data_IF_168900210512
#
_entry.id   IF_168900210512
#
_cell.length_a   1.000
_cell.length_b   1.000
_cell.length_c   1.000
_cell.angle_alpha   90.00
_cell.angle_beta   90.00
_cell.angle_gamma   90.00
#
_symmetry.space_group_name_H-M   'P 1'
#
loop_
_entity.id
_entity.type
_entity.pdbx_description
1 polymer ?
#
# COMPACT_ATOMS: atom_id res chain seq x y z
N UNK A 1 6.46 19.22 5.28
CA UNK A 1 7.91 19.89 5.15
C UNK A 1 8.80 19.61 5.91
N UNK A 2 9.81 18.99 5.68
CA UNK A 2 11.10 19.01 6.96
C UNK A 2 11.73 20.38 6.45
N UNK A 3 12.52 21.72 7.82
CA UNK A 3 13.37 22.58 7.62
C UNK A 3 14.70 22.25 6.87
N UNK A 4 14.73 21.10 6.13
CA UNK A 4 15.91 21.14 4.79
C UNK A 4 16.12 20.74 3.82
N UNK A 5 15.39 21.54 3.46
CA UNK A 5 14.40 21.98 2.18
C UNK A 5 13.27 20.92 1.93
N UNK A 6 12.81 20.92 0.44
CA UNK A 6 11.49 20.39 0.44
C UNK A 6 11.05 19.16 0.38
N UNK A 7 10.81 18.32 1.34
CA UNK A 7 11.18 16.98 1.69
C UNK A 7 9.74 16.27 2.11
N UNK A 8 9.47 15.46 0.86
CA UNK A 8 7.71 15.15 1.12
C UNK A 8 7.69 13.89 2.34
N UNK A 9 7.11 14.11 3.67
CA UNK A 9 6.87 13.51 4.28
C UNK A 9 5.21 14.02 5.24
N UNK A 10 4.48 13.11 4.45
CA UNK A 10 2.89 13.64 4.68
C UNK A 10 1.75 13.06 5.62
N UNK A 11 2.67 12.27 6.00
CA UNK A 11 2.17 11.19 7.57
C UNK A 11 2.96 11.07 8.94
N UNK A 12 2.53 11.08 9.74
CA UNK A 12 2.58 11.29 11.17
C UNK A 12 3.75 9.97 11.37
N UNK A 13 4.90 9.79 11.78
CA UNK A 13 5.57 8.79 12.17
C UNK A 13 5.89 8.89 13.40
N UNK A 14 5.16 8.52 14.66
CA UNK A 14 5.00 8.50 16.06
C UNK A 14 5.10 7.58 17.06
N UNK A 15 5.40 8.32 17.87
CA UNK A 15 5.25 6.86 19.06
C UNK A 15 4.77 7.19 20.13
N UNK A 16 3.07 6.97 20.66
CA UNK A 16 2.17 7.38 21.06
C UNK A 16 2.50 6.50 23.27
N UNK A 17 2.82 7.08 23.56
CA UNK A 17 3.25 6.38 25.04
C UNK A 17 1.96 6.96 26.12
N UNK A 18 1.51 6.44 27.13
CA UNK A 18 0.64 6.88 28.34
C UNK A 18 1.23 7.87 28.98
N UNK A 19 0.26 8.54 29.94
CA UNK A 19 0.85 9.56 30.80
C UNK A 19 1.62 9.07 32.09
N UNK A 20 0.89 7.45 32.34
CA UNK A 20 1.91 6.67 33.31
C UNK A 20 3.32 6.80 32.94
N UNK A 21 3.42 6.32 31.45
CA UNK A 21 4.91 5.76 30.67
C UNK A 21 5.75 7.73 31.01
N UNK A 22 4.94 8.26 30.39
CA UNK A 22 5.48 9.74 30.13
C UNK A 22 6.31 10.23 31.73
N UNK A 23 5.29 9.79 32.46
CA UNK A 23 5.93 10.13 34.17
C UNK A 23 7.21 9.46 34.29
N UNK A 24 7.01 8.16 34.57
CA UNK A 24 8.05 7.48 34.68
C UNK A 24 9.39 7.40 33.91
N UNK A 25 9.27 7.82 32.95
CA UNK A 25 10.59 7.97 31.58
C UNK A 25 10.94 9.52 32.20
N UNK A 26 10.31 9.97 32.33
CA UNK A 26 10.74 11.48 32.26
C UNK A 26 12.32 11.85 33.01
N UNK A 27 12.79 12.25 32.65
CA UNK A 27 14.16 12.68 32.66
C UNK A 27 15.24 11.78 32.39
N UNK A 28 14.87 10.72 31.65
CA UNK A 28 15.87 9.08 31.34
C UNK A 28 16.77 9.73 29.37
N UNK A 29 17.86 9.97 29.63
CA UNK A 29 18.42 10.41 28.11
C UNK A 29 18.25 9.70 27.17
N UNK A 30 17.68 7.77 27.41
CA UNK A 30 17.44 7.23 26.32
C UNK A 30 16.36 5.71 26.91
N UNK A 31 15.32 5.74 26.01
CA UNK A 31 14.79 4.85 26.26
C UNK A 31 14.97 3.49 25.39
N UNK A 32 14.77 2.31 25.89
CA UNK A 32 14.90 0.97 25.24
C UNK A 32 13.58 0.57 25.15
N UNK A 33 13.28 0.44 23.36
CA UNK A 33 11.74 -0.32 22.65
C UNK A 33 11.88 -1.32 22.93
N UNK A 34 10.67 -2.28 23.63
CA UNK A 34 10.54 -3.50 23.87
C UNK A 34 9.27 -3.99 22.95
N UNK A 35 9.43 -5.45 21.85
CA UNK A 35 8.32 -6.12 21.34
C UNK A 35 8.64 -7.30 21.58
N UNK A 36 7.54 -8.26 22.00
CA UNK A 36 7.58 -9.43 22.51
C UNK A 36 8.31 -10.14 23.79
N UNK A 37 8.99 -9.12 24.38
CA UNK A 37 10.07 -9.52 25.37
C UNK A 37 11.16 -9.03 24.85
N UNK A 38 11.52 -8.37 23.69
CA UNK A 38 12.97 -8.56 22.95
C UNK A 38 13.33 -6.52 22.97
N UNK A 39 14.03 -6.23 23.44
CA UNK A 39 15.19 -4.74 22.76
C UNK A 39 15.13 -4.81 21.53
N UNK A 40 14.37 -4.12 20.60
CA UNK A 40 14.70 -3.97 19.55
C UNK A 40 15.50 -2.54 18.96
N UNK A 41 15.18 -1.86 19.78
CA UNK A 41 15.36 -0.24 19.69
C UNK A 41 16.02 0.79 20.81
N UNK A 42 16.48 1.69 20.98
CA UNK A 42 17.35 2.61 21.76
C UNK A 42 16.41 3.92 21.34
N UNK A 43 15.42 4.71 21.54
CA UNK A 43 15.39 6.23 21.49
C UNK A 43 15.92 6.79 22.17
N UNK A 44 17.26 7.72 22.04
CA UNK A 44 18.09 8.62 22.62
C UNK A 44 17.18 9.96 22.32
N UNK A 45 17.64 10.61 23.41
CA UNK A 45 17.20 12.65 23.32
C UNK A 45 15.77 12.25 23.04
N UNK A 46 15.16 11.70 24.96
CA UNK A 46 13.89 11.77 24.47
C UNK A 46 12.84 13.09 24.55
N UNK A 47 12.11 13.49 23.79
CA UNK A 47 11.13 14.29 23.64
C UNK A 47 9.06 14.33 23.80
N UNK A 48 8.89 15.03 24.97
CA UNK A 48 7.63 14.43 25.31
C UNK A 48 7.01 15.65 24.85
N UNK A 49 5.88 15.41 24.01
CA UNK A 49 4.88 16.66 23.25
C UNK A 49 3.44 15.76 22.86
N UNK A 50 2.35 16.76 23.68
CA UNK A 50 0.68 16.27 23.16
C UNK A 50 0.49 15.68 22.04
N UNK A 51 0.07 14.51 22.14
CA UNK A 51 -1.12 14.18 21.06
C UNK A 51 -1.92 14.30 19.80
N UNK A 52 -2.85 15.12 20.87
CA UNK A 52 -4.32 16.15 20.47
C UNK A 52 -4.69 15.38 18.92
N UNK A 53 -5.20 14.12 19.67
CA UNK A 53 -5.54 13.65 19.07
C UNK A 53 -6.42 13.74 17.84
N UNK A 54 -7.40 14.39 17.72
CA UNK A 54 -8.42 14.77 17.22
C UNK A 54 -8.02 16.01 16.25
N UNK A 55 -7.07 16.69 16.24
CA UNK A 55 -6.94 17.47 15.42
C UNK A 55 -5.69 16.40 14.33
N UNK A 56 -4.99 15.49 15.40
CA UNK A 56 -4.33 15.03 14.58
C UNK A 56 -4.84 13.73 13.36
N UNK A 57 -6.10 13.58 13.69
CA UNK A 57 -7.07 12.53 12.79
C UNK A 57 -7.59 13.65 11.94
N UNK A 58 -8.07 14.76 12.35
CA UNK A 58 -8.73 15.78 11.18
C UNK A 58 -7.90 15.97 10.32
N UNK A 59 -6.49 16.44 10.38
CA UNK A 59 -5.64 16.90 9.42
C UNK A 59 -4.97 15.70 8.59
N UNK A 60 -4.64 14.51 9.01
CA UNK A 60 -4.72 13.44 8.06
C UNK A 60 -5.66 12.49 7.41
N UNK A 61 -6.82 12.21 7.84
CA UNK A 61 -7.91 11.86 7.40
C UNK A 61 -8.79 12.85 6.84
N UNK A 62 -8.90 14.14 7.20
CA UNK A 62 -9.95 15.18 7.05
C UNK A 62 -10.98 14.11 7.37
N UNK A 63 -10.87 13.69 8.14
CA UNK A 63 -12.45 13.12 8.98
C UNK A 63 -12.02 13.10 10.62
N UNK A 64 -12.16 12.60 11.63
CA UNK A 64 -12.75 12.52 13.33
C UNK A 64 -13.32 10.76 13.37
N UNK A 65 -13.74 10.71 12.51
CA UNK A 65 -14.63 9.05 12.35
C UNK A 65 -13.99 8.08 13.31
N UNK A 66 -14.71 7.78 15.15
CA UNK A 66 -14.06 6.79 15.43
C UNK A 66 -13.59 5.33 14.91
N UNK A 67 -14.89 5.25 13.94
CA UNK A 67 -15.05 3.65 13.29
C UNK A 67 -14.24 3.70 12.14
N UNK A 68 -13.47 4.52 11.64
CA UNK A 68 -12.08 4.21 10.47
C UNK A 68 -11.38 4.00 11.14
N UNK A 69 -10.63 2.37 11.10
CA UNK A 69 -10.09 1.36 12.05
C UNK A 69 -8.50 1.92 11.91
N UNK A 70 -7.89 2.27 11.51
CA UNK A 70 -6.73 3.69 11.50
C UNK A 70 -6.97 4.89 13.26
N UNK A 71 -8.44 5.18 12.78
CA UNK A 71 -8.58 6.38 13.48
C UNK A 71 -8.90 5.39 15.03
N UNK A 72 -9.57 4.80 14.97
CA UNK A 72 -9.79 3.79 16.33
C UNK A 72 -8.27 3.93 16.76
N UNK A 73 -7.40 3.30 16.15
CA UNK A 73 -6.23 2.73 16.98
C UNK A 73 -5.14 3.93 17.71
N UNK A 74 -5.45 5.08 16.88
CA UNK A 74 -5.10 6.37 17.38
C UNK A 74 -5.46 6.81 18.65
N UNK A 75 -7.02 6.57 18.21
CA UNK A 75 -8.00 7.53 19.66
C UNK A 75 -8.01 6.31 20.69
N UNK A 76 -7.33 5.00 20.95
CA UNK A 76 -6.93 3.81 21.79
C UNK A 76 -5.75 4.32 21.87
N UNK A 77 -5.18 4.60 21.64
CA UNK A 77 -3.75 4.92 21.98
C UNK A 77 -3.24 5.94 23.11
N UNK A 78 -1.80 6.25 23.65
CA UNK A 78 -1.83 7.33 24.38
C UNK A 78 -1.83 8.54 24.39
N UNK A 79 -1.81 9.52 25.13
CA UNK A 79 -1.94 10.82 25.04
C UNK A 79 -0.81 11.74 24.74
N UNK A 80 0.54 11.42 25.18
CA UNK A 80 1.75 11.93 24.46
C UNK A 80 2.01 11.49 23.50
N UNK A 81 3.12 12.07 23.01
CA UNK A 81 3.89 10.90 21.96
C UNK A 81 5.31 11.76 22.41
N UNK A 82 6.43 10.64 21.97
CA UNK A 82 7.76 10.68 22.01
C UNK A 82 8.12 10.88 20.93
N UNK A 83 9.08 11.70 20.74
CA UNK A 83 10.15 11.72 19.29
C UNK A 83 11.67 11.86 19.99
N UNK A 84 12.34 11.29 19.21
CA UNK A 84 14.08 11.15 19.25
C UNK A 84 14.92 11.06 18.42
N UNK A 85 16.10 10.30 18.82
CA UNK A 85 17.05 9.82 17.88
C UNK A 85 17.03 8.05 17.90
N UNK A 86 16.38 7.70 17.01
CA UNK A 86 16.35 5.93 16.82
C UNK A 86 17.44 5.56 16.50
N UNK A 87 17.63 4.72 17.35
CA UNK A 87 18.65 3.30 16.80
C UNK A 87 18.28 2.07 17.29
N UNK A 88 18.25 1.85 16.04
CA UNK A 88 17.45 0.28 15.36
C UNK A 88 18.92 -0.77 15.91
N UNK A 89 18.38 -2.02 16.93
CA UNK A 89 19.55 -2.48 16.77
C UNK A 89 20.15 -3.83 16.27
N UNK A 90 18.93 -4.61 15.41
CA UNK A 90 18.85 -5.86 14.73
C UNK A 90 18.12 -5.49 13.69
N UNK A 91 18.57 -5.98 12.45
CA UNK A 91 17.34 -6.00 11.35
C UNK A 91 16.61 -6.74 11.57
N UNK A 92 14.65 -6.17 11.45
CA UNK A 92 13.80 -6.74 11.68
C UNK A 92 13.16 -8.22 10.86
N UNK A 93 12.85 -9.21 11.87
CA UNK A 93 12.29 -10.02 11.10
C UNK A 93 10.85 -10.65 11.45
N UNK A 94 10.19 -11.04 10.81
CA UNK A 94 8.96 -11.72 11.11
C UNK A 94 9.03 -13.26 11.51
N UNK A 95 9.63 -13.78 10.75
CA UNK A 95 9.86 -15.43 10.83
C UNK A 95 8.75 -15.83 10.48
N UNK A 96 7.66 -15.14 9.50
CA UNK A 96 6.41 -15.66 8.49
C UNK A 96 6.66 -16.25 7.65
N UNK A 97 7.77 -16.65 7.05
CA UNK A 97 7.76 -17.26 5.50
C UNK A 97 8.16 -16.50 5.02
N UNK A 98 7.62 -15.07 5.24
CA UNK A 98 8.00 -14.07 4.39
C UNK A 98 9.26 -13.18 4.03
N UNK A 99 9.76 -12.82 4.73
CA UNK A 99 10.91 -12.29 5.33
C UNK A 99 11.98 -11.86 3.85
N UNK A 100 12.04 -13.06 3.29
CA UNK A 100 12.63 -13.08 1.96
C UNK A 100 12.38 -12.03 1.12
N UNK A 101 10.97 -11.15 1.42
CA UNK A 101 10.59 -10.42 0.03
C UNK A 101 10.36 -8.98 0.93
N UNK A 102 10.90 -8.93 2.06
CA UNK A 102 10.80 -8.00 3.05
C UNK A 102 12.61 -7.12 2.64
N UNK A 103 12.57 -6.41 1.25
CA UNK A 103 13.86 -5.72 0.86
C UNK A 103 14.05 -4.80 1.62
N UNK A 104 15.15 -3.98 1.66
CA UNK A 104 15.45 -2.65 2.02
C UNK A 104 15.75 -2.28 1.00
N UNK A 105 15.30 -0.76 0.90
CA UNK A 105 15.67 0.50 -0.40
C UNK A 105 16.59 -0.26 -0.83
N UNK A 106 17.93 -0.31 -0.10
CA UNK A 106 19.34 -0.55 -1.06
C UNK A 106 19.96 -1.75 -1.28
N UNK A 107 18.46 -3.04 -0.88
CA UNK A 107 18.53 -4.25 -1.14
C UNK A 107 17.82 -4.21 -3.13
N UNK A 108 16.65 -3.11 -2.97
CA UNK A 108 15.95 -2.84 -3.96
C UNK A 108 17.12 -2.20 -4.80
N UNK A 109 17.40 -1.05 -4.56
CA UNK A 109 18.17 -0.54 -5.47
C UNK A 109 19.58 -1.57 -6.35
N UNK A 110 19.80 -2.50 -5.36
CA UNK A 110 21.36 -3.48 -5.66
C UNK A 110 20.49 -4.29 -7.01
N UNK A 111 19.33 -4.70 -6.25
CA UNK A 111 18.44 -5.74 -7.94
C UNK A 111 18.11 -4.99 -8.65
N UNK A 112 18.01 -3.67 -8.52
CA UNK A 112 17.48 -3.16 -9.92
C UNK A 112 18.64 -2.75 -10.88
N UNK A 113 19.97 -3.14 -10.48
CA UNK A 113 20.93 -2.70 -11.03
C UNK A 113 21.44 -4.22 -11.17
N UNK A 114 21.56 -4.89 -10.58
CA UNK A 114 21.94 -6.23 -11.20
C UNK A 114 21.23 -6.82 -12.56
N UNK A 115 19.96 -6.19 -12.59
CA UNK A 115 18.83 -6.19 -13.74
C UNK A 115 18.98 -5.79 -14.68
N UNK A 116 20.07 -5.05 -14.50
CA UNK A 116 20.23 -4.05 -16.00
C UNK A 116 19.19 -2.85 -15.81
N UNK A 117 18.49 -2.20 -15.12
CA UNK A 117 16.79 -1.87 -15.08
C UNK A 117 17.33 -0.10 -15.39
N UNK A 118 16.98 0.06 -17.09
CA UNK A 118 17.09 1.37 -17.13
C UNK A 118 15.60 2.58 -16.91
N UNK A 119 14.53 1.94 -16.66
CA UNK A 119 13.85 2.15 -15.79
C UNK A 119 13.13 1.41 -14.61
N UNK A 120 12.23 1.83 -13.69
CA UNK A 120 12.02 1.39 -12.59
C UNK A 120 10.61 2.02 -12.05
N UNK A 121 9.31 1.46 -12.54
CA UNK A 121 8.21 2.13 -12.17
C UNK A 121 7.31 0.63 -11.01
N UNK A 122 6.77 1.81 -10.02
CA UNK A 122 6.23 1.22 -9.17
C UNK A 122 4.50 0.78 -8.91
N UNK A 123 4.30 -0.22 -8.24
CA UNK A 123 2.70 -0.04 -7.81
C UNK A 123 2.74 -0.95 -6.76
N UNK A 124 1.83 -0.02 -6.52
CA UNK A 124 1.54 0.02 -4.79
C UNK A 124 0.69 -0.58 -4.76
N UNK A 125 0.08 -1.73 -4.06
CA UNK A 125 -1.30 -2.78 -3.56
C UNK A 125 -1.25 -2.90 -1.98
N UNK A 126 -2.70 -3.13 -1.91
CA UNK A 126 -3.25 -3.91 -0.44
C UNK A 126 -4.19 -5.09 -0.87
N UNK A 127 -4.44 -5.20 -2.28
CA UNK A 127 -5.17 -6.02 -2.46
C UNK A 127 -5.10 -6.88 -3.50
N UNK A 128 -5.90 -8.32 -3.63
CA UNK A 128 -4.94 -9.26 -5.10
C UNK A 128 -5.09 -8.26 -5.92
N UNK A 129 -4.26 -8.86 -6.93
CA UNK A 129 -4.28 -8.07 -8.85
C UNK A 129 -4.84 -8.90 -9.84
N UNK A 130 -6.79 -8.17 -9.70
CA UNK A 130 -6.71 -8.50 -11.10
C UNK A 130 -6.65 -8.28 -12.35
N UNK A 131 -7.04 -8.45 -13.45
CA UNK A 131 -6.21 -7.76 -14.89
C UNK A 131 -6.38 -6.45 -15.07
N UNK A 132 -7.48 -5.73 -14.55
CA UNK A 132 -7.50 -4.77 -14.67
C UNK A 132 -6.05 -3.68 -13.61
N UNK A 133 -5.36 -4.21 -12.95
CA UNK A 133 -4.51 -3.79 -12.22
C UNK A 133 -2.85 -4.13 -13.13
N UNK A 134 -3.15 -5.52 -13.57
CA UNK A 134 -2.44 -6.13 -14.61
C UNK A 134 -2.08 -5.07 -15.79
N UNK A 135 -3.56 -4.73 -16.32
CA UNK A 135 -3.95 -3.76 -17.30
C UNK A 135 -2.86 -2.49 -16.97
N UNK A 136 -2.79 -1.58 -16.03
CA UNK A 136 -1.92 0.01 -15.58
C UNK A 136 -1.10 -0.86 -15.71
N UNK A 137 -0.15 -1.83 -15.13
CA UNK A 137 1.20 -2.13 -15.10
C UNK A 137 1.78 -2.21 -16.75
N UNK A 138 1.07 -2.91 -17.43
CA UNK A 138 0.96 -3.59 -18.77
C UNK A 138 1.29 -1.92 -19.82
N UNK A 139 0.65 -1.65 -19.40
CA UNK A 139 0.34 -0.12 -20.02
C UNK A 139 1.35 0.47 -19.95
N UNK A 140 1.66 0.46 -18.55
CA UNK A 140 3.07 1.46 -18.16
C UNK A 140 4.05 0.90 -18.97
N UNK A 141 4.18 -0.58 -19.32
CA UNK A 141 5.54 -1.08 -19.40
C UNK A 141 5.60 -0.29 -21.28
N UNK A 142 4.27 -0.58 -21.64
CA UNK A 142 4.32 -0.31 -23.01
C UNK A 142 4.85 1.38 -23.32
N UNK A 143 4.59 2.14 -22.73
CA UNK A 143 4.22 3.61 -22.75
C UNK A 143 5.94 3.71 -22.62
N UNK A 144 6.82 2.78 -21.63
CA UNK A 144 8.31 3.52 -21.41
C UNK A 144 8.64 2.70 -22.74
N UNK A 145 8.33 1.47 -23.09
CA UNK A 145 8.90 1.02 -24.24
C UNK A 145 9.32 2.14 -25.06
N UNK A 146 7.74 2.94 -25.60
CA UNK A 146 7.89 3.54 -26.66
C UNK A 146 8.82 5.15 -26.56
N UNK A 147 8.80 5.22 -25.01
CA UNK A 147 9.51 6.50 -24.99
C UNK A 147 11.38 5.79 -24.83
N UNK A 148 11.25 4.82 -25.62
CA UNK A 148 12.92 4.32 -25.97
C UNK A 148 13.52 3.70 -24.40
N UNK A 149 12.95 3.29 -23.12
CA UNK A 149 13.92 2.10 -22.65
C UNK A 149 13.64 1.10 -22.97
N UNK A 150 14.95 0.18 -22.48
CA UNK A 150 14.97 -0.71 -22.82
C UNK A 150 14.76 -2.08 -22.25
N UNK A 151 14.96 -2.00 -21.24
CA UNK A 151 14.75 -2.77 -19.82
C UNK A 151 13.86 -1.94 -18.67
N UNK A 152 12.57 -1.64 -19.04
CA UNK A 152 11.87 -1.58 -17.45
C UNK A 152 11.00 -2.59 -16.79
N UNK A 153 11.86 -1.96 -15.68
CA UNK A 153 11.35 -3.23 -14.48
C UNK A 153 10.18 -2.75 -13.40
N UNK A 154 9.26 -3.75 -13.45
CA UNK A 154 8.02 -3.56 -12.31
C UNK A 154 8.48 -3.73 -10.99
N UNK A 155 8.44 -2.86 -9.92
CA UNK A 155 8.03 -3.07 -8.60
C UNK A 155 6.50 -3.47 -7.98
N UNK A 156 6.54 -4.55 -8.37
CA UNK A 156 5.29 -5.03 -7.57
C UNK A 156 5.66 -4.81 -6.32
N UNK A 157 4.73 -3.91 -5.43
CA UNK A 157 5.06 -3.58 -4.14
C UNK A 157 3.85 -3.64 -3.14
N UNK A 158 3.26 -4.97 -2.50
CA UNK A 158 2.22 -5.17 -1.74
C UNK A 158 2.91 -4.76 -0.35
N UNK A 159 1.85 -3.89 0.08
CA UNK A 159 1.76 -3.29 1.35
C UNK A 159 1.44 -4.91 2.60
N UNK A 160 2.51 -4.80 3.30
CA UNK A 160 2.47 -5.62 4.66
C UNK A 160 2.73 -5.49 5.92
N UNK A 161 2.50 -4.56 6.02
CA UNK A 161 2.50 -3.97 7.60
C UNK A 161 0.86 -4.38 8.19
N UNK A 162 0.44 -3.32 9.01
CA UNK A 162 -1.26 -3.87 9.43
C UNK A 162 -2.30 -3.38 8.59
N UNK A 163 -3.09 -3.86 8.60
CA UNK A 163 -4.25 -4.08 7.16
C UNK A 163 -5.79 -3.76 8.08
N UNK A 164 -6.33 -3.35 7.78
CA UNK A 164 -7.76 -3.59 8.12
C UNK A 164 -8.61 -5.11 8.31
N UNK A 165 -9.29 -5.16 8.80
CA UNK A 165 -9.75 -7.09 9.61
C UNK A 165 -10.70 -7.51 7.78
N UNK A 166 -11.25 -6.84 7.24
CA UNK A 166 -11.63 -7.58 6.10
C UNK A 166 -11.14 -7.54 5.06
N UNK A 167 -9.83 -6.99 4.95
CA UNK A 167 -8.58 -6.63 3.86
C UNK A 167 -8.10 -8.51 3.90
N UNK A 168 -7.56 -8.89 2.52
CA UNK A 168 -6.76 -10.38 2.31
C UNK A 168 -5.72 -10.43 3.11
N UNK A 169 -5.20 -11.09 3.88
CA UNK A 169 -4.06 -11.26 4.64
C UNK A 169 -2.99 -11.73 3.40
N UNK A 170 -1.82 -10.72 4.07
CA UNK A 170 -0.46 -10.92 3.40
C UNK A 170 0.11 -12.21 2.76
N UNK A 171 0.01 -12.89 3.57
CA UNK A 171 0.16 -14.11 3.12
C UNK A 171 -0.87 -14.93 1.80
N UNK A 172 -2.01 -14.57 1.79
CA UNK A 172 -3.08 -15.19 1.07
C UNK A 172 -2.61 -14.08 -0.60
N UNK A 173 -2.31 -13.06 -0.32
CA UNK A 173 -1.82 -11.53 -1.19
C UNK A 173 -0.87 -12.41 -1.94
N UNK A 174 -0.15 -12.77 -0.80
CA UNK A 174 1.69 -13.23 -1.64
C UNK A 174 1.32 -14.28 -2.78
N UNK A 175 0.56 -15.33 -2.37
CA UNK A 175 0.36 -17.02 -2.85
C UNK A 175 -0.75 -16.22 -4.54
N UNK A 176 -1.27 -15.02 -4.21
CA UNK A 176 -2.32 -15.05 -5.22
C UNK A 176 -1.47 -14.05 -6.14
N UNK A 177 -0.22 -13.61 -5.69
CA UNK A 177 0.59 -12.38 -6.92
C UNK A 177 1.72 -13.41 -7.25
N UNK A 178 2.09 -14.53 -6.77
CA UNK A 178 2.69 -15.87 -6.90
C UNK A 178 2.28 -16.18 -8.65
N UNK A 179 0.83 -16.86 -8.54
CA UNK A 179 -0.06 -16.79 -9.20
C UNK A 179 -0.28 -16.75 -10.86
N UNK A 180 -0.64 -15.26 -10.33
CA UNK A 180 -0.50 -13.85 -11.32
C UNK A 180 0.79 -14.14 -12.54
N UNK A 181 2.04 -14.46 -11.60
CA UNK A 181 3.14 -13.86 -12.43
C UNK A 181 3.65 -15.39 -13.35
N UNK A 182 2.77 -17.10 -12.25
CA UNK A 182 3.14 -18.64 -12.75
C UNK A 182 1.87 -17.94 -13.90
N UNK A 183 1.05 -17.57 -14.16
CA UNK A 183 0.20 -17.33 -15.41
C UNK A 183 0.93 -16.23 -16.53
N UNK A 184 1.37 -15.54 -16.54
CA UNK A 184 2.60 -15.00 -17.45
C UNK A 184 1.28 -13.82 -17.58
N UNK A 185 0.38 -13.28 -16.69
CA UNK A 185 -0.22 -12.35 -16.77
C UNK A 185 1.02 -10.59 -16.31
N UNK A 186 1.56 -10.92 -15.36
CA UNK A 186 2.80 -10.26 -15.45
C UNK A 186 4.08 -11.06 -15.82
N UNK A 187 5.02 -10.25 -16.39
CA UNK A 187 6.34 -11.34 -16.66
C UNK A 187 7.49 -11.41 -15.42
N UNK A 188 7.63 -12.34 -14.99
CA UNK A 188 8.18 -12.39 -13.70
C UNK A 188 9.76 -11.84 -14.39
N UNK A 189 10.38 -12.31 -15.28
CA UNK A 189 11.72 -11.49 -15.91
C UNK A 189 12.01 -9.83 -15.64
N UNK A 190 10.87 -9.28 -16.17
CA UNK A 190 10.59 -8.21 -15.58
C UNK A 190 9.74 -7.59 -14.49
N UNK A 191 9.94 -8.29 -13.57
CA UNK A 191 9.52 -8.02 -12.41
C UNK A 191 9.96 -8.69 -10.87
N UNK A 192 10.39 -7.44 -10.32
CA UNK A 192 10.77 -7.92 -8.66
C UNK A 192 9.43 -7.63 -7.79
N UNK A 193 9.19 -8.68 -6.95
CA UNK A 193 7.87 -9.05 -6.29
C UNK A 193 8.49 -8.15 -4.53
N UNK A 194 8.25 -7.41 -3.47
CA UNK A 194 8.87 -6.73 -2.44
C UNK A 194 7.96 -6.38 -1.93
N UNK A 195 7.77 -6.81 -0.47
CA UNK A 195 6.70 -6.29 0.64
C UNK A 195 7.10 -5.03 1.00
N UNK A 196 6.50 -3.89 1.21
CA UNK A 196 6.56 -2.37 1.72
C UNK A 196 6.04 -2.87 3.29
N UNK A 197 7.12 -1.88 4.21
CA UNK A 197 6.46 -2.82 5.54
C UNK A 197 5.87 -2.21 6.25
N UNK A 198 5.21 -0.99 5.78
CA UNK A 198 4.15 0.08 6.12
C UNK A 198 3.18 -0.42 6.77
N UNK A 199 1.88 0.24 7.70
CA UNK A 199 0.67 -0.01 8.16
C UNK A 199 0.40 0.69 7.28
N UNK A 200 -0.82 0.53 6.67
CA UNK A 200 -1.75 1.26 5.88
C UNK A 200 -2.70 2.22 6.43
N UNK A 201 -2.63 3.53 6.74
CA UNK A 201 -3.29 3.91 7.16
C UNK A 201 -4.85 4.61 6.80
N UNK A 202 -5.24 4.06 5.30
CA UNK A 202 -6.49 4.24 4.61
C UNK A 202 -6.50 6.25 4.98
N UNK A 203 -5.39 6.62 4.59
CA UNK A 203 -5.58 8.17 4.32
C UNK A 203 -5.74 9.05 3.23
N UNK A 204 -6.00 8.05 1.94
CA UNK A 204 -6.65 8.48 0.63
C UNK A 204 -5.44 9.58 0.12
N UNK A 205 -5.41 10.85 -0.29
CA UNK A 205 -4.75 11.60 -0.80
C UNK A 205 -3.28 12.25 -0.17
N UNK A 206 -3.86 11.80 1.33
CA UNK A 206 -2.54 12.17 2.34
C UNK A 206 -1.93 11.19 2.47
N UNK A 207 -1.67 9.71 2.10
CA UNK A 207 -0.79 8.93 2.11
C UNK A 207 0.00 8.81 0.84
N UNK A 208 0.65 9.88 0.37
CA UNK A 208 1.43 10.30 -1.09
C UNK A 208 2.80 9.99 -0.26
N UNK A 209 3.11 9.40 1.11
CA UNK A 209 4.45 8.43 2.25
C UNK A 209 4.80 7.34 0.91
N UNK A 210 3.18 6.17 0.20
CA UNK A 210 3.29 5.55 -0.82
C UNK A 210 4.76 5.62 -2.01
N UNK A 211 3.85 6.83 -2.51
CA UNK A 211 5.14 7.36 -3.54
C UNK A 211 6.51 7.45 -3.22
N UNK A 212 6.57 8.79 -2.53
CA UNK A 212 7.97 8.71 -1.59
C UNK A 212 8.63 7.85 -1.07
N UNK A 213 8.21 6.89 -0.75
CA UNK A 213 8.76 5.37 -0.30
C UNK A 213 9.39 4.52 -1.55
N UNK A 214 8.35 4.31 -2.73
CA UNK A 214 9.11 3.81 -4.06
C UNK A 214 9.99 4.44 -4.90
N UNK A 215 10.07 6.09 -4.35
CA UNK A 215 10.82 7.15 -4.99
C UNK A 215 12.85 6.98 -4.13
N UNK A 216 12.53 6.70 -3.10
CA UNK A 216 13.43 6.06 -2.12
C UNK A 216 14.28 4.78 -2.51
N UNK A 217 12.94 4.12 -2.73
CA UNK A 217 13.33 2.64 -3.04
C UNK A 217 14.17 2.57 -4.41
N UNK A 218 14.23 4.10 -5.18
CA UNK A 218 15.07 3.90 -6.79
C UNK A 218 13.51 3.93 -7.59
N UNK A 219 12.26 3.97 -7.67
CA UNK A 219 11.26 4.01 -8.86
C UNK A 219 11.45 5.36 -9.70
N UNK A 220 11.48 5.54 -10.66
CA UNK A 220 11.53 6.38 -12.18
C UNK A 220 10.32 6.82 -11.81
N UNK A 221 9.11 5.74 -12.41
CA UNK A 221 7.84 6.17 -12.62
C UNK A 221 6.75 5.55 -11.29
N UNK A 222 5.93 6.24 -10.87
CA UNK A 222 4.94 5.48 -10.00
C UNK A 222 3.36 5.65 -10.60
N UNK A 223 2.60 4.34 -10.76
CA UNK A 223 1.40 4.14 -10.88
C UNK A 223 0.57 4.09 -10.46
N UNK A 224 -0.25 5.69 -10.34
CA UNK A 224 -1.58 5.73 -9.42
C UNK A 224 -3.16 6.00 -10.27
N UNK A 225 -3.77 4.80 -9.60
CA UNK A 225 -5.33 4.87 -10.23
C UNK A 225 -6.08 5.59 -9.98
N UNK A 226 -7.51 5.29 -9.77
CA UNK A 226 -8.51 5.70 -8.95
C UNK A 226 -8.78 5.38 -7.60
N UNK A 227 -9.15 6.20 -6.63
CA UNK A 227 -9.05 6.00 -5.31
C UNK A 227 -7.65 5.84 -4.79
N UNK A 228 -6.61 5.98 -5.18
CA UNK A 228 -5.42 5.75 -4.50
C UNK A 228 -5.37 5.52 -2.43
N UNK A 229 -5.38 4.59 -1.79
CA UNK A 229 -5.27 4.71 0.01
C UNK A 229 -6.61 4.77 0.52
N UNK A 230 -7.84 4.94 -0.69
CA UNK A 230 -8.96 5.00 0.06
C UNK A 230 -10.05 4.24 0.52
N UNK A 231 -10.70 4.16 1.19
CA UNK A 231 -11.94 3.69 1.58
C UNK A 231 -13.16 4.14 1.48
N UNK A 232 -14.54 3.30 1.74
CA UNK A 232 -15.98 4.06 2.33
C UNK A 232 -15.93 4.16 3.77
N UNK A 233 -16.37 5.50 3.87
CA UNK A 233 -16.81 5.92 5.16
C UNK A 233 -17.44 4.97 6.09
N UNK A 234 -17.02 4.53 7.22
CA UNK A 234 -17.90 3.93 7.78
C UNK A 234 -18.94 3.64 8.03
N UNK A 235 -19.86 5.05 8.13
CA UNK A 235 -21.11 5.55 8.65
C UNK A 235 -21.70 5.32 7.43
N UNK A 236 -21.47 6.28 6.52
CA UNK A 236 -22.34 6.68 5.58
C UNK A 236 -22.18 5.57 4.54
N UNK A 237 -21.13 4.78 4.16
CA UNK A 237 -20.96 3.43 3.27
C UNK A 237 -20.08 4.20 2.00
N UNK A 238 -20.31 5.52 1.66
CA UNK A 238 -20.00 6.86 0.74
C UNK A 238 -18.13 6.57 0.48
N UNK A 239 -17.51 6.49 -1.15
CA UNK A 239 -15.87 6.99 -0.51
C UNK A 239 -15.63 8.28 0.04
N UNK A 240 -14.94 7.88 1.24
CA UNK A 240 -14.19 9.07 2.09
C UNK A 240 -13.42 10.06 1.27
N UNK A 241 -12.89 9.69 -0.20
CA UNK A 241 -12.08 10.50 -0.78
C UNK A 241 -12.82 11.04 -2.12
N UNK A 242 -12.63 12.03 -2.65
CA UNK A 242 -12.90 11.83 -4.08
C UNK A 242 -11.91 11.26 -5.05
N UNK A 243 -12.49 10.56 -5.45
CA UNK A 243 -11.52 9.27 -6.47
C UNK A 243 -10.21 9.97 -7.11
N UNK A 244 -10.37 10.76 -7.83
CA UNK A 244 -9.55 11.91 -8.62
C UNK A 244 -8.42 12.14 -7.79
N UNK A 245 -9.07 12.82 -6.26
CA UNK A 245 -7.90 13.80 -5.49
C UNK A 245 -6.36 12.70 -5.65
N UNK A 246 -6.63 11.63 -5.31
CA UNK A 246 -5.24 11.02 -4.92
C UNK A 246 -4.14 11.40 -6.44
N UNK A 247 -4.70 11.45 -7.22
CA UNK A 247 -3.94 11.12 -8.64
C UNK A 247 -3.37 12.76 -8.87
N UNK A 248 -4.17 13.90 -8.28
CA UNK A 248 -4.15 15.24 -8.79
C UNK A 248 -3.17 15.73 -7.54
N UNK A 249 -3.17 15.14 -6.58
CA UNK A 249 -2.35 15.33 -5.49
C UNK A 249 -1.08 15.32 -5.31
N UNK A 250 -0.82 13.64 -6.00
CA UNK A 250 0.46 13.58 -5.95
C UNK A 250 1.19 14.36 -7.46
N UNK A 251 0.62 14.40 -8.60
CA UNK A 251 1.22 15.48 -9.45
C UNK A 251 1.13 16.81 -8.97
N UNK A 252 1.20 17.19 -7.88
CA UNK A 252 1.40 18.53 -7.48
C UNK A 252 2.07 19.08 -6.12
N UNK A 253 2.42 17.32 -5.47
CA UNK A 253 2.80 16.85 -4.07
C UNK A 253 4.46 17.40 -4.24
N UNK A 254 4.83 18.46 -3.01
CA UNK A 254 6.37 19.16 -3.25
C UNK A 254 7.40 18.05 -3.13
N UNK A 255 8.57 17.80 -3.55
CA UNK A 255 9.18 16.99 -3.12
C UNK A 255 9.44 15.63 -3.28
N UNK A 256 8.94 15.08 -4.68
CA UNK A 256 8.54 14.33 -5.25
C UNK A 256 9.95 14.28 -6.68
N UNK A 257 10.61 14.64 -6.33
CA UNK A 257 11.77 15.25 -7.80
C UNK A 257 12.14 14.39 -8.34
N UNK A 258 12.08 12.90 -8.50
CA UNK A 258 12.62 12.48 -9.05
C UNK A 258 11.87 10.44 -9.75
N UNK A 259 10.71 11.17 -9.36
CA UNK A 259 9.44 9.97 -9.91
C UNK A 259 8.84 10.66 -10.60
N UNK A 260 8.01 10.50 -11.45
CA UNK A 260 7.23 10.61 -12.60
C UNK A 260 5.94 9.60 -12.20
N UNK A 261 4.75 10.70 -12.32
CA UNK A 261 3.11 10.12 -11.38
C UNK A 261 2.62 9.65 -12.87
N UNK A 262 2.11 8.51 -13.06
CA UNK A 262 1.52 7.86 -14.16
C UNK A 262 0.26 7.53 -13.96
N UNK A 263 -0.98 8.51 -14.27
CA UNK A 263 -2.03 8.74 -13.94
C UNK A 263 -3.19 7.98 -14.62
N UNK A 264 -3.85 6.52 -14.20
CA UNK A 264 -4.56 5.90 -15.19
C UNK A 264 -6.48 6.45 -14.52
N UNK A 265 -7.21 6.23 -15.50
CA UNK A 265 -8.56 6.07 -15.50
C UNK A 265 -8.95 4.81 -14.60
N UNK A 266 -10.03 4.46 -14.85
CA UNK A 266 -10.68 2.94 -13.96
C UNK A 266 -10.73 2.32 -14.95
N UNK A 267 -10.52 1.24 -14.66
CA UNK A 267 -10.03 0.09 -15.28
C UNK A 267 -11.41 -0.88 -14.59
N UNK A 268 -12.12 -1.04 -15.79
CA UNK A 268 -13.25 -1.95 -15.52
C UNK A 268 -13.43 -3.58 -16.62
N UNK A 269 -14.36 -4.31 -16.24
CA UNK A 269 -14.26 -6.06 -17.18
C UNK A 269 -15.26 -5.29 -18.21
N UNK A 270 -15.20 -4.95 -19.34
CA UNK A 270 -15.94 -4.39 -20.49
C UNK A 270 -16.48 -6.42 -20.70
N UNK A 271 -17.67 -6.35 -21.34
CA UNK A 271 -18.30 -7.08 -21.49
C UNK A 271 -18.47 -7.84 -23.05
N UNK A 272 -17.91 -6.66 -23.90
CA UNK A 272 -17.98 -6.75 -25.39
C UNK A 272 -16.83 -7.75 -25.67
N UNK A 273 -16.19 -7.27 -25.44
CA UNK A 273 -14.22 -7.47 -25.21
C UNK A 273 -13.84 -8.99 -24.65
N UNK A 274 -14.27 -9.20 -23.87
CA UNK A 274 -14.26 -9.95 -22.90
C UNK A 274 -12.68 -10.05 -21.74
N UNK A 275 -12.33 -8.63 -21.65
CA UNK A 275 -11.23 -8.60 -20.63
C UNK A 275 -11.41 -7.10 -20.31
N UNK A 276 -10.49 -6.65 -19.37
CA UNK A 276 -10.47 -5.84 -18.47
C UNK A 276 -9.85 -4.37 -19.85
N UNK A 277 -10.45 -3.93 -19.89
CA UNK A 277 -10.32 -2.00 -20.36
C UNK A 277 -10.83 -1.04 -19.69
N UNK A 278 -10.34 0.11 -20.16
CA UNK A 278 -10.56 1.64 -19.69
C UNK A 278 -11.79 1.94 -19.97
N UNK A 279 -12.57 2.56 -18.63
CA UNK A 279 -13.23 2.87 -18.53
C UNK A 279 -13.78 3.76 -19.28
N UNK A 280 -14.81 3.97 -20.46
CA UNK A 280 -15.57 4.72 -21.05
C UNK A 280 -16.79 5.59 -20.65
N UNK A 281 -17.46 6.61 -19.93
CA UNK A 281 -18.70 6.85 -19.80
C UNK A 281 -19.68 7.10 -21.08
N UNK A 282 -19.29 6.72 -22.60
CA UNK A 282 -20.18 7.05 -23.02
C UNK A 282 -20.87 5.72 -23.36
N UNK A 283 -20.04 4.48 -23.02
CA UNK A 283 -20.36 3.32 -23.51
C UNK A 283 -20.59 2.50 -21.79
N UNK A 284 -21.37 3.21 -21.01
CA UNK A 284 -21.65 2.50 -19.42
C UNK A 284 -21.77 0.98 -19.24
N UNK A 285 -22.95 1.37 -20.23
CA UNK A 285 -23.67 -0.22 -20.49
C UNK A 285 -22.91 -1.90 -20.85
N UNK A 286 -21.48 -0.99 -21.54
CA UNK A 286 -20.20 -2.22 -21.81
C UNK A 286 -19.49 -2.83 -20.56
N UNK A 287 -19.31 -1.94 -19.34
CA UNK A 287 -18.51 -2.05 -18.53
C UNK A 287 -19.36 -2.86 -17.15
N UNK A 288 -18.88 -3.78 -16.64
CA UNK A 288 -19.04 -4.33 -15.13
C UNK A 288 -18.02 -4.03 -14.21
N UNK A 289 -18.98 -3.65 -13.23
CA UNK A 289 -17.77 -3.12 -12.20
C UNK A 289 -17.90 -4.40 -11.15
N UNK A 290 -16.67 -5.29 -10.82
CA UNK A 290 -16.81 -6.00 -9.69
C UNK A 290 -15.88 -5.51 -8.69
N UNK A 291 -16.48 -5.01 -7.72
CA UNK A 291 -16.07 -4.49 -6.52
C UNK A 291 -15.39 -5.60 -5.65
N UNK A 292 -15.14 -5.21 -4.63
CA UNK A 292 -14.06 -6.08 -3.86
C UNK A 292 -15.24 -6.83 -3.02
N UNK A 293 -16.39 -6.27 -2.68
CA UNK A 293 -16.84 -6.86 -2.04
C UNK A 293 -18.43 -7.84 -3.14
N UNK A 294 -18.05 -7.76 -4.06
CA UNK A 294 -18.73 -8.90 -4.85
C UNK A 294 -18.08 -9.93 -5.51
N UNK A 295 -16.76 -9.08 -5.54
CA UNK A 295 -15.69 -10.47 -5.45
C UNK A 295 -15.35 -11.28 -4.39
N UNK A 296 -15.44 -10.92 -3.09
CA UNK A 296 -15.69 -11.75 -1.84
C UNK A 296 -17.25 -13.03 -2.11
N UNK A 297 -17.88 -12.11 -2.13
CA UNK A 297 -19.20 -13.25 -2.52
C UNK A 297 -19.00 -14.06 -3.10
N UNK A 298 -19.02 -13.84 -4.43
CA UNK A 298 -18.42 -14.90 -6.20
C UNK A 298 -17.22 -16.07 -5.09
N UNK A 299 -16.44 -15.85 -4.70
CA UNK A 299 -15.18 -16.52 -3.94
C UNK A 299 -15.65 -17.45 -2.82
N UNK A 300 -16.55 -16.90 -2.02
CA UNK A 300 -17.61 -17.54 -1.12
C UNK A 300 -18.72 -18.40 -1.88
N UNK A 301 -19.07 -17.94 -2.83
CA UNK A 301 -19.94 -19.17 -3.49
C UNK A 301 -19.27 -20.26 -4.68
N UNK A 302 -18.01 -20.26 -4.34
CA UNK A 302 -17.07 -20.98 -5.49
C UNK A 302 -17.66 -20.45 -7.39
N UNK A 303 -18.22 -19.13 -7.20
CA UNK A 303 -18.69 -19.23 -8.36
C UNK A 303 -17.35 -18.28 -8.95
N UNK A 304 -16.87 -18.53 -10.40
CA UNK A 304 -15.90 -17.76 -10.61
C UNK A 304 -16.41 -16.25 -11.21
N UNK A 305 -15.80 -14.70 -11.47
CA UNK A 305 -15.95 -13.87 -11.64
C UNK A 305 -15.68 -14.38 -13.75
N UNK A 306 -16.07 -13.03 -14.58
CA UNK A 306 -16.31 -13.47 -16.09
C UNK A 306 -14.66 -13.61 -16.25
N UNK A 307 -14.92 -14.57 -17.23
CA UNK A 307 -13.25 -14.84 -17.94
C UNK A 307 -12.67 -13.75 -18.09
N UNK A 308 -11.38 -13.55 -18.05
CA UNK A 308 -10.21 -12.38 -18.17
C UNK A 308 -10.61 -11.21 -17.14
N UNK A 309 -11.03 -11.23 -16.40
CA UNK A 309 -11.26 -10.51 -15.37
C UNK A 309 -10.15 -10.74 -14.19
N UNK A 310 -9.67 -11.98 -14.08
CA UNK A 310 -8.47 -12.37 -13.37
C UNK A 310 -7.94 -13.65 -13.75
N UNK A 311 -6.29 -13.82 -13.51
CA UNK A 311 -5.62 -15.19 -14.40
C UNK A 311 -6.67 -16.13 -13.18
N UNK A 312 -6.82 -17.57 -13.34
CA UNK A 312 -7.44 -18.84 -13.25
C UNK A 312 -6.86 -19.20 -11.89
N UNK A 313 -5.78 -19.49 -11.95
CA UNK A 313 -4.71 -20.07 -10.67
C UNK A 313 -4.89 -18.86 -9.44
N UNK A 314 -4.88 -17.50 -9.90
CA UNK A 314 -4.80 -16.58 -8.92
C UNK A 314 -6.01 -16.43 -8.27
N UNK A 315 -7.48 -16.49 -9.13
CA UNK A 315 -8.88 -17.11 -8.71
C UNK A 315 -8.98 -17.77 -7.68
N UNK A 316 -8.42 -19.14 -8.23
CA UNK A 316 -8.44 -20.06 -7.21
C UNK A 316 -7.78 -20.35 -5.62
N UNK A 317 -6.35 -19.20 -5.77
CA UNK A 317 -6.03 -18.95 -4.61
C UNK A 317 -7.12 -18.08 -3.27
N UNK A 318 -8.17 -17.50 -4.23
CA UNK A 318 -8.79 -16.48 -3.77
C UNK A 318 -10.11 -17.31 -3.26
N UNK A 319 -10.74 -18.32 -3.84
CA UNK A 319 -11.40 -19.14 -3.45
C UNK A 319 -11.16 -20.23 -2.02
N UNK A 320 -9.57 -20.50 -2.06
CA UNK A 320 -8.80 -20.87 -1.60
C UNK A 320 -9.06 -20.49 -0.32
N UNK A 321 -8.60 -19.24 0.02
CA UNK A 321 -9.05 -18.28 1.15
C UNK A 321 -10.40 -18.08 1.57
N UNK A 322 -11.32 -17.99 0.81
CA UNK A 322 -12.58 -17.47 1.39
C UNK A 322 -13.19 -18.81 1.88
N UNK A 323 -13.10 -19.73 1.04
CA UNK A 323 -13.34 -21.51 1.78
C UNK A 323 -13.16 -21.54 3.14
N UNK A 324 -12.17 -21.46 3.28
CA UNK A 324 -11.24 -21.26 4.70
C UNK A 324 -12.13 -20.46 6.04
N UNK A 325 -12.09 -19.46 5.30
CA UNK A 325 -13.42 -18.66 6.42
C UNK A 325 -14.55 -19.17 7.10
N UNK A 326 -14.97 -19.94 5.57
CA UNK A 326 -16.49 -20.50 6.38
C UNK A 326 -16.28 -22.15 6.94
N UNK A 327 -15.06 -22.88 7.29
CA UNK A 327 -14.76 -23.95 7.82
C UNK A 327 -14.28 -23.67 9.04
N UNK A 328 -13.74 -22.30 9.66
CA UNK A 328 -13.80 -21.79 10.84
C UNK A 328 -15.28 -21.67 11.57
N UNK A 329 -16.36 -21.45 11.21
CA UNK A 329 -17.51 -21.43 12.13
C UNK A 329 -18.07 -22.84 11.76
#
# INVERSE_FOLDING_TARGET
LLPDGVVNLSVPIVLPISTEDKERLAGCEALALSYAGRKVAVLRNPEYFEHRKEERCARVWGTTCPKHPHIKMVMESGDWLVGGDLLVLEKIKWNDGLDQYRLTPLALKQKFREMNADAVFAFQLRNPVHNGHALLMQDTRRQLLERGYKNPVLLLHPLGGWTKDDDVPLEWRMKQHAAVLEEQVLDPKSTIVAIFPSPMLYAGPTEVRHCRSGMIAGANFYIVGRDPAGMPHPETKKDLYEPTQGGKVLSMAPGLTSVEIIPFRVAAYNKLKKAMDFYDPKRHDDFDFISGTRMRKLAREGENPPDGFMAPKAWKVLTEYYQSLEKKH
#
